data_IF_394407940607
#
_entry.id   IF_394407940607
#
_cell.length_a   1.000
_cell.length_b   1.000
_cell.length_c   1.000
_cell.angle_alpha   90.00
_cell.angle_beta   90.00
_cell.angle_gamma   90.00
#
_symmetry.space_group_name_H-M   'P 1'
#
loop_
_entity.id
_entity.type
_entity.pdbx_description
1 polymer ?
#
# COMPACT_ATOMS: atom_id res chain seq x y z
N UNK A 1 -16.80 -21.03 -9.97
CA UNK A 1 -15.72 -20.38 -10.95
C UNK A 1 -14.27 -21.55 -10.07
N UNK A 2 -13.25 -21.57 -11.26
CA UNK A 2 -12.40 -22.42 -10.84
C UNK A 2 -11.53 -20.80 -10.11
N UNK A 3 -11.18 -21.76 -8.96
CA UNK A 3 -9.85 -20.37 -8.05
C UNK A 3 -8.77 -20.53 -8.79
N UNK A 4 -8.42 -19.26 -9.52
CA UNK A 4 -6.98 -19.49 -10.30
C UNK A 4 -6.55 -18.14 -8.98
N UNK A 5 -4.99 -18.51 -8.37
CA UNK A 5 -4.04 -18.19 -7.43
C UNK A 5 -3.49 -17.10 -8.27
N UNK A 6 -4.06 -15.73 -8.12
CA UNK A 6 -3.52 -14.84 -8.53
C UNK A 6 -1.78 -14.38 -8.06
N UNK A 7 -0.79 -14.10 -8.73
CA UNK A 7 0.66 -13.26 -8.25
C UNK A 7 0.96 -12.68 -8.31
N UNK A 8 1.38 -11.52 -7.71
CA UNK A 8 1.47 -10.55 -7.34
C UNK A 8 3.19 -10.18 -8.06
N UNK A 9 3.90 -9.85 -8.62
CA UNK A 9 5.29 -8.77 -8.45
C UNK A 9 5.41 -7.97 -7.82
N UNK A 10 6.59 -7.40 -7.25
CA UNK A 10 6.28 -6.43 -6.68
C UNK A 10 7.15 -5.05 -8.17
N UNK A 11 7.28 -4.31 -7.91
CA UNK A 11 7.54 -3.54 -9.15
C UNK A 11 8.73 -2.36 -8.62
N UNK A 12 9.25 -2.37 -7.08
CA UNK A 12 9.43 -1.27 -6.03
C UNK A 12 9.59 -1.57 -4.90
N UNK A 13 9.95 -0.72 -3.87
CA UNK A 13 9.83 -0.36 -2.36
C UNK A 13 9.71 0.76 -2.24
N UNK A 14 9.00 0.66 -0.37
CA UNK A 14 9.10 1.94 -0.20
C UNK A 14 9.75 2.33 1.00
N UNK A 15 10.64 3.50 0.18
CA UNK A 15 12.11 3.69 1.72
C UNK A 15 11.82 4.90 2.42
N UNK A 16 11.90 5.33 3.78
CA UNK A 16 11.60 6.18 4.34
C UNK A 16 13.47 6.86 5.25
N UNK A 17 13.41 7.80 4.32
CA UNK A 17 14.79 8.54 4.91
C UNK A 17 14.03 9.93 6.19
N UNK A 18 14.34 10.25 6.88
CA UNK A 18 13.81 11.36 8.49
C UNK A 18 12.44 11.08 8.11
N UNK A 19 11.72 12.47 7.39
CA UNK A 19 10.52 12.44 7.65
C UNK A 19 9.57 12.32 6.08
N UNK A 20 10.58 12.14 4.97
CA UNK A 20 10.46 11.83 3.76
C UNK A 20 10.28 10.27 3.18
N UNK A 21 9.04 10.21 2.46
CA UNK A 21 8.99 8.97 1.60
C UNK A 21 9.18 9.10 0.20
N UNK A 22 9.57 8.22 -0.26
CA UNK A 22 10.60 7.66 -1.40
C UNK A 22 9.96 6.50 -1.83
N UNK A 23 9.82 6.35 -3.42
CA UNK A 23 9.21 5.31 -3.96
C UNK A 23 10.42 4.84 -5.02
N UNK A 24 10.86 3.69 -4.52
CA UNK A 24 12.08 3.15 -5.13
C UNK A 24 11.88 1.81 -6.50
N UNK A 25 11.45 2.70 -7.88
CA UNK A 25 11.43 1.93 -8.89
C UNK A 25 12.45 0.98 -9.18
N UNK A 26 12.22 -0.49 -9.52
CA UNK A 26 13.31 -1.71 -10.32
C UNK A 26 13.49 -1.09 -11.61
N UNK A 27 14.86 -0.76 -12.45
CA UNK A 27 14.95 -0.28 -12.95
C UNK A 27 14.30 -0.70 -14.52
N UNK A 28 13.65 -1.89 -14.54
CA UNK A 28 12.75 -3.02 -15.55
C UNK A 28 11.51 -1.97 -15.63
N UNK A 29 11.16 -1.43 -14.55
CA UNK A 29 10.08 -0.85 -14.99
C UNK A 29 9.77 0.74 -14.92
N UNK A 30 10.93 1.62 -15.02
CA UNK A 30 10.95 3.07 -14.75
C UNK A 30 10.37 3.70 -16.46
N UNK A 31 10.73 2.91 -17.13
CA UNK A 31 9.80 2.54 -19.01
C UNK A 31 8.27 3.33 -18.48
N UNK A 32 7.86 2.83 -17.22
CA UNK A 32 6.60 3.25 -17.43
C UNK A 32 6.32 4.30 -16.75
N UNK A 33 7.39 5.15 -15.86
CA UNK A 33 6.81 6.31 -15.34
C UNK A 33 7.30 7.58 -16.26
N UNK A 34 7.21 7.49 -17.54
CA UNK A 34 7.30 8.25 -18.50
C UNK A 34 6.07 9.51 -18.72
N UNK A 35 6.69 11.10 -18.16
CA UNK A 35 5.75 11.70 -18.19
C UNK A 35 4.51 11.39 -17.03
N UNK A 36 4.99 11.00 -15.89
CA UNK A 36 4.33 11.07 -14.50
C UNK A 36 4.85 11.95 -13.89
N UNK A 37 5.45 13.13 -14.46
CA UNK A 37 5.58 14.22 -13.44
C UNK A 37 4.73 15.50 -14.45
N UNK A 38 3.83 14.98 -15.44
CA UNK A 38 2.49 15.54 -15.58
C UNK A 38 1.62 15.91 -14.34
N UNK A 39 1.74 14.63 -14.00
CA UNK A 39 0.53 14.52 -12.73
C UNK A 39 1.01 14.89 -11.42
N UNK A 40 -0.09 15.90 -10.53
CA UNK A 40 0.16 16.34 -8.87
C UNK A 40 -0.08 15.28 -8.43
N UNK A 41 -0.53 14.10 -8.61
CA UNK A 41 -1.21 12.92 -7.64
C UNK A 41 -1.13 11.72 -8.57
N UNK A 42 -1.11 10.67 -7.37
CA UNK A 42 -0.55 9.49 -7.91
C UNK A 42 -1.62 8.35 -6.65
N UNK A 43 -2.50 7.31 -7.28
CA UNK A 43 -2.45 6.24 -6.42
C UNK A 43 -1.33 5.08 -6.74
N UNK A 44 -0.65 4.80 -5.26
CA UNK A 44 -0.33 3.95 -4.91
C UNK A 44 -0.63 2.69 -3.96
N UNK A 45 -0.82 1.30 -4.66
CA UNK A 45 -1.00 0.10 -4.32
C UNK A 45 0.35 -0.50 -4.38
N UNK A 46 0.18 -0.66 -2.19
CA UNK A 46 1.62 -1.20 -1.42
C UNK A 46 1.54 -2.31 -0.96
N UNK A 47 2.21 -3.12 -0.39
CA UNK A 47 1.60 -4.23 0.24
C UNK A 47 2.86 -4.17 1.73
N UNK A 48 2.10 -4.42 2.87
CA UNK A 48 2.09 -4.12 4.09
C UNK A 48 2.95 -5.60 4.24
N UNK A 49 4.21 -6.03 3.93
CA UNK A 49 4.42 -7.09 3.79
C UNK A 49 4.96 -7.32 5.54
N UNK A 50 5.22 -6.16 6.64
CA UNK A 50 5.32 -6.89 7.72
C UNK A 50 4.39 -7.55 8.66
N UNK A 51 3.14 -7.83 8.13
CA UNK A 51 1.63 -7.86 8.67
C UNK A 51 1.14 -8.97 7.98
N UNK A 52 1.99 -9.11 7.03
CA UNK A 52 1.88 -10.68 6.33
C UNK A 52 2.58 -11.53 6.89
N UNK A 53 1.72 -12.22 7.53
CA UNK A 53 1.92 -13.23 8.19
C UNK A 53 1.11 -14.75 8.20
N UNK A 54 1.48 -16.09 8.08
CA UNK A 54 0.72 -17.09 7.90
C UNK A 54 -0.51 -17.29 9.00
N UNK A 55 -0.21 -16.31 10.47
CA UNK A 55 -1.34 -16.46 11.27
C UNK A 55 -2.37 -15.57 10.55
N UNK A 56 -1.85 -14.25 10.58
CA UNK A 56 -3.09 -13.61 10.01
C UNK A 56 -3.58 -13.79 8.29
N UNK A 57 -2.85 -14.86 7.53
CA UNK A 57 -3.72 -15.16 6.44
C UNK A 57 -4.85 -16.64 6.86
N UNK A 58 -4.13 -16.94 8.13
CA UNK A 58 -5.78 -18.11 8.32
C UNK A 58 -6.58 -17.72 9.41
N UNK A 59 -6.91 -16.37 9.73
CA UNK A 59 -7.67 -15.69 10.40
C UNK A 59 -9.15 -15.60 9.95
N UNK A 60 -9.57 -16.05 10.38
CA UNK A 60 -11.48 -16.95 10.54
C UNK A 60 -11.95 -15.39 10.99
N UNK A 61 -11.90 -14.90 11.82
CA UNK A 61 -12.80 -13.72 12.59
C UNK A 61 -12.27 -12.26 11.29
N UNK A 62 -13.60 -12.27 10.92
CA UNK A 62 -14.05 -11.35 9.79
C UNK A 62 -14.44 -9.67 10.12
N UNK A 63 -14.57 -9.62 11.94
CA UNK A 63 -14.95 -8.07 12.31
C UNK A 63 -13.89 -8.20 13.13
N UNK A 64 -13.77 -7.09 13.86
CA UNK A 64 -12.82 -6.18 14.62
C UNK A 64 -13.87 -4.88 15.08
N UNK A 65 -13.01 -4.59 16.35
CA UNK A 65 -13.15 -3.19 16.84
C UNK A 65 -11.96 -2.23 16.58
N UNK A 66 -12.59 -0.99 15.75
CA UNK A 66 -11.69 0.11 15.64
C UNK A 66 -11.42 0.17 16.10
N UNK A 67 -9.86 0.91 16.24
CA UNK A 67 -9.09 1.91 17.18
C UNK A 67 -9.32 3.59 17.04
N UNK A 68 -10.46 4.14 16.32
CA UNK A 68 -10.93 5.26 16.32
C UNK A 68 -12.56 4.92 16.54
N UNK A 69 -12.54 6.72 16.83
CA UNK A 69 -13.95 6.66 17.51
C UNK A 69 -14.51 6.88 18.82
N UNK A 70 -15.46 7.67 19.40
CA UNK A 70 -15.66 7.33 20.49
C UNK A 70 -16.21 6.14 20.31
N UNK A 71 -16.20 5.34 21.76
CA UNK A 71 -16.63 4.02 21.81
C UNK A 71 -16.71 2.99 21.07
N UNK A 72 -16.08 2.77 20.12
CA UNK A 72 -16.39 1.96 19.08
C UNK A 72 -16.72 0.83 19.42
N UNK A 73 -17.82 0.68 18.54
CA UNK A 73 -18.68 -0.61 17.93
C UNK A 73 -17.78 -1.51 17.06
N UNK A 74 -18.12 -2.84 17.20
CA UNK A 74 -17.60 -4.04 16.36
C UNK A 74 -18.23 -3.71 15.10
N UNK A 75 -17.12 -3.75 13.93
CA UNK A 75 -17.66 -3.18 12.75
C UNK A 75 -16.95 -5.04 11.56
N UNK A 76 -17.37 -5.02 10.73
CA UNK A 76 -16.68 -6.39 9.65
C UNK A 76 -14.97 -5.34 9.19
N UNK A 77 -14.23 -6.28 8.93
CA UNK A 77 -12.93 -5.82 8.21
C UNK A 77 -12.83 -5.17 7.29
N UNK A 78 -13.62 -5.00 6.07
CA UNK A 78 -14.03 -4.14 5.00
C UNK A 78 -15.01 -2.91 4.72
N UNK A 79 -15.13 -2.78 6.91
CA UNK A 79 -16.20 -1.21 6.94
C UNK A 79 -14.91 -0.81 7.90
N UNK A 80 -13.31 -1.68 8.16
CA UNK A 80 -12.64 -0.77 9.16
C UNK A 80 -11.55 -0.50 8.40
N UNK A 81 -10.33 0.31 8.40
CA UNK A 81 -9.20 0.97 7.69
C UNK A 81 -8.47 0.89 8.82
N UNK A 82 -7.63 -0.91 9.01
CA UNK A 82 -6.64 -0.83 9.79
C UNK A 82 -5.44 -1.70 8.71
N UNK A 83 -4.34 -1.35 8.88
CA UNK A 83 -3.20 -1.68 8.67
C UNK A 83 -2.66 -2.99 9.12
N UNK A 84 -3.33 -3.41 10.20
CA UNK A 84 -3.38 -5.21 10.60
C UNK A 84 -3.81 -6.32 10.19
N UNK A 85 -5.35 -6.35 9.19
CA UNK A 85 -6.45 -6.90 9.00
C UNK A 85 -5.55 -8.21 7.57
N UNK A 86 -6.65 -9.45 7.38
CA UNK A 86 -6.14 -10.14 7.19
C UNK A 86 -6.55 -9.77 5.39
N UNK A 87 -7.07 -8.57 4.73
CA UNK A 87 -7.08 -8.33 3.98
C UNK A 87 -6.17 -7.49 3.44
N UNK A 88 -5.35 -7.92 3.46
CA UNK A 88 -3.65 -6.92 2.84
C UNK A 88 -4.08 -6.04 1.35
N UNK A 89 -4.92 -6.60 0.87
CA UNK A 89 -5.05 -6.15 -0.61
C UNK A 89 -5.37 -4.38 -0.13
N UNK A 90 -4.44 -3.79 -0.22
CA UNK A 90 -4.26 -2.52 -0.78
C UNK A 90 -5.25 -1.71 0.20
N UNK A 91 -4.38 -0.82 0.96
CA UNK A 91 -4.39 0.24 1.86
C UNK A 91 -4.32 1.27 0.64
N UNK A 92 -5.43 1.34 -0.12
CA UNK A 92 -5.12 2.70 -1.08
C UNK A 92 -4.50 4.12 -0.90
N UNK A 93 -3.85 4.46 -0.69
CA UNK A 93 -2.60 5.59 -0.77
C UNK A 93 -2.76 6.49 -1.90
N UNK A 94 -3.78 7.68 -1.70
CA UNK A 94 -3.30 8.64 -2.71
C UNK A 94 -2.05 9.53 -1.66
N UNK A 95 -1.46 9.29 -2.96
CA UNK A 95 0.01 10.14 -2.51
C UNK A 95 0.05 11.83 -3.29
N UNK A 96 0.24 12.35 -3.04
CA UNK A 96 0.83 13.86 -3.65
C UNK A 96 2.04 13.99 -3.88
N UNK A 97 2.22 13.86 -5.08
CA UNK A 97 3.43 13.84 -5.27
C UNK A 97 4.08 15.17 -5.21
N UNK A 98 5.00 15.50 -4.46
CA UNK A 98 6.31 16.33 -4.54
C UNK A 98 7.07 16.43 -5.32
N UNK A 99 7.03 16.88 -6.33
CA UNK A 99 7.85 16.95 -7.35
C UNK A 99 8.84 18.31 -6.96
N UNK A 100 10.28 17.05 -5.63
CA UNK A 100 11.04 18.10 -6.20
C UNK A 100 12.28 18.15 -7.51
N UNK A 101 12.27 19.01 -8.01
CA UNK A 101 13.27 19.41 -8.69
C UNK A 101 14.40 18.99 -8.93
N UNK A 102 15.12 18.48 -7.74
CA UNK A 102 16.19 18.38 -6.98
C UNK A 102 17.26 16.58 -7.59
N UNK A 103 16.60 16.11 -8.04
CA UNK A 103 16.73 14.51 -7.90
C UNK A 103 16.86 13.80 -9.70
N UNK A 104 16.37 14.44 -10.21
CA UNK A 104 16.79 14.25 -11.73
C UNK A 104 18.49 14.69 -12.45
N UNK A 105 19.61 14.02 -11.42
CA UNK A 105 20.41 14.39 -12.36
C UNK A 105 20.95 13.09 -12.71
N UNK A 106 21.72 12.52 -13.53
CA UNK A 106 22.81 11.46 -13.68
C UNK A 106 22.11 9.82 -13.64
#
# INVERSE_FOLDING_TARGET
>A
MKEEEIKMKPIGYVRVEGQDFYLDIYEQYRSALIALDKFSHVIVLWWAHENDTEEIREQTTWSTIPPYGDNPKETGIFATILYHLPSILANLLTMELYSNPLFYHT
#
